data_IF_689208786976
#
_entry.id   IF_689208786976
#
_cell.length_a   1.000
_cell.length_b   1.000
_cell.length_c   1.000
_cell.angle_alpha   90.00
_cell.angle_beta   90.00
_cell.angle_gamma   90.00
#
_symmetry.space_group_name_H-M   'P 1'
#
loop_
_entity.id
_entity.type
_entity.pdbx_description
1 polymer ?
#
# COMPACT_ATOMS: atom_id res chain seq x y z
N UNK A 1 -16.08 -1.95 -13.92
CA UNK A 1 -14.82 -1.21 -13.06
C UNK A 1 -14.27 -2.85 -13.11
N UNK A 2 -12.44 -3.15 -13.35
CA UNK A 2 -12.23 -4.40 -13.42
C UNK A 2 -11.72 -4.83 -12.20
N UNK A 3 -12.34 -6.12 -12.08
CA UNK A 3 -12.06 -7.00 -10.27
C UNK A 3 -10.29 -7.26 -10.89
N UNK A 4 -9.91 -6.72 -9.53
CA UNK A 4 -8.37 -7.85 -9.03
C UNK A 4 -8.64 -8.59 -8.77
N UNK A 5 -8.23 -8.86 -9.65
CA UNK A 5 -7.37 -11.15 -9.66
C UNK A 5 -6.58 -11.60 -9.20
N UNK A 6 -5.24 -10.42 -9.01
CA UNK A 6 -4.20 -10.82 -8.74
C UNK A 6 -3.85 -9.35 -7.50
N UNK A 7 -3.04 -10.56 -6.60
CA UNK A 7 -1.99 -9.24 -5.73
C UNK A 7 -0.64 -9.80 -5.54
N UNK A 8 0.14 -8.38 -5.75
CA UNK A 8 1.53 -9.09 -5.71
C UNK A 8 2.12 -7.71 -4.62
N UNK A 9 2.76 -8.51 -3.60
CA UNK A 9 3.49 -7.61 -2.67
C UNK A 9 5.52 -7.67 -3.02
N UNK A 10 5.70 -6.52 -2.81
CA UNK A 10 7.43 -6.50 -2.83
C UNK A 10 7.91 -7.23 -1.94
N UNK A 11 9.08 -7.16 -1.88
CA UNK A 11 9.79 -7.68 -0.90
C UNK A 11 9.81 -7.04 0.54
N UNK A 12 10.08 -5.60 0.44
CA UNK A 12 10.09 -4.68 1.32
C UNK A 12 9.01 -4.44 1.82
N UNK A 13 7.19 -4.66 1.39
CA UNK A 13 5.79 -4.90 1.69
C UNK A 13 6.43 -6.00 2.73
N UNK A 14 6.29 -7.40 2.72
CA UNK A 14 6.40 -8.84 3.17
C UNK A 14 7.21 -8.65 4.43
N UNK A 15 8.46 -8.00 4.33
CA UNK A 15 9.52 -7.57 5.55
C UNK A 15 8.91 -7.24 6.39
N UNK A 16 8.00 -6.25 6.09
CA UNK A 16 7.53 -5.06 7.03
C UNK A 16 6.48 -5.87 7.76
N UNK A 17 5.26 -6.52 6.90
CA UNK A 17 4.57 -7.26 7.50
C UNK A 17 4.71 -8.42 8.24
N UNK A 18 6.21 -9.09 8.02
CA UNK A 18 6.03 -9.66 9.19
C UNK A 18 6.52 -9.12 10.80
N UNK A 19 6.50 -8.01 10.94
CA UNK A 19 6.96 -7.43 11.98
C UNK A 19 5.87 -7.06 12.64
N UNK A 20 4.47 -7.48 11.91
CA UNK A 20 3.28 -6.43 12.50
C UNK A 20 2.83 -7.49 13.41
N UNK A 21 1.97 -6.86 14.64
CA UNK A 21 1.17 -7.95 15.61
C UNK A 21 -0.23 -8.64 14.68
N UNK A 22 -0.63 -9.55 15.30
CA UNK A 22 -2.09 -10.03 14.96
C UNK A 22 -2.80 -8.75 14.35
N UNK A 23 -3.69 -7.67 15.03
CA UNK A 23 -4.13 -6.73 15.54
C UNK A 23 -3.66 -5.98 13.61
N UNK A 24 -2.75 -6.00 13.88
CA UNK A 24 -2.12 -4.73 12.85
C UNK A 24 -2.30 -5.67 11.37
N UNK A 25 -2.01 -6.81 11.23
CA UNK A 25 -2.05 -7.89 9.90
C UNK A 25 -3.45 -7.52 10.16
N UNK A 26 -4.89 -7.89 10.88
CA UNK A 26 -5.67 -7.85 10.40
C UNK A 26 -6.20 -6.38 9.93
N UNK A 27 -5.92 -5.33 10.89
CA UNK A 27 -6.19 -3.75 9.95
C UNK A 27 -5.65 -3.69 8.58
N UNK A 28 -4.44 -4.17 8.06
CA UNK A 28 -3.94 -4.02 6.89
C UNK A 28 -4.51 -5.05 6.00
N UNK A 29 -5.07 -6.10 6.31
CA UNK A 29 -5.96 -7.09 5.31
C UNK A 29 -6.76 -6.27 4.83
N UNK A 30 -7.88 -5.45 6.03
CA UNK A 30 -8.76 -4.79 5.40
C UNK A 30 -8.68 -3.77 4.97
N UNK A 31 -8.09 -2.78 4.48
CA UNK A 31 -6.95 -1.66 3.40
C UNK A 31 -6.81 -2.48 2.85
N UNK A 32 -6.46 -3.75 2.47
CA UNK A 32 -6.10 -4.61 1.00
C UNK A 32 -7.80 -4.23 0.49
N UNK A 33 -8.30 -5.52 1.28
CA UNK A 33 -9.50 -5.59 0.59
C UNK A 33 -10.24 -4.53 0.39
N UNK A 34 -10.24 -3.09 0.56
CA UNK A 34 -11.25 -1.77 0.63
C UNK A 34 -10.50 -1.54 -1.31
N UNK A 35 -8.86 -1.77 -0.90
CA UNK A 35 -8.36 -1.16 -2.30
C UNK A 35 -8.65 -2.24 -3.25
N UNK A 36 -9.01 -3.47 -2.76
CA UNK A 36 -9.47 -4.54 -4.28
C UNK A 36 -10.77 -4.31 -4.26
N UNK A 37 -11.67 -3.86 -3.66
CA UNK A 37 -12.85 -3.43 -3.90
C UNK A 37 -13.15 -2.30 -4.84
N UNK A 38 -12.09 -0.85 -4.48
CA UNK A 38 -12.92 0.67 -5.12
C UNK A 38 -10.96 0.51 -4.36
N UNK A 39 -10.16 -0.15 -5.77
CA UNK A 39 -8.68 0.82 -6.43
C UNK A 39 -8.68 1.61 -6.50
N UNK A 40 -9.93 3.22 -6.43
CA UNK A 40 -9.53 4.61 -7.04
C UNK A 40 -9.69 4.98 -5.20
N UNK A 41 -9.30 4.32 -4.66
CA UNK A 41 -10.04 5.00 -2.59
C UNK A 41 -8.76 5.56 -2.77
N UNK A 42 -7.53 5.37 -2.81
CA UNK A 42 -6.25 5.58 -2.60
C UNK A 42 -6.34 7.04 -3.55
N UNK A 43 -5.61 8.00 -3.10
CA UNK A 43 -4.81 9.08 -3.41
C UNK A 43 -3.72 9.28 -4.44
N UNK A 44 -3.94 9.00 -5.88
CA UNK A 44 -2.77 9.64 -7.22
C UNK A 44 -2.04 9.84 -6.41
N UNK A 45 -0.55 9.56 -6.55
CA UNK A 45 0.69 11.00 -6.69
C UNK A 45 0.80 11.14 -8.30
N UNK A 46 1.61 12.37 -8.33
CA UNK A 46 1.99 13.15 -9.34
C UNK A 46 3.65 12.87 -8.96
N UNK A 47 4.29 13.77 -10.16
CA UNK A 47 5.66 13.88 -10.42
C UNK A 47 6.72 12.87 -10.19
N UNK A 48 7.66 12.63 -9.10
CA UNK A 48 8.37 11.27 -8.93
C UNK A 48 7.76 9.94 -8.16
N UNK A 49 6.56 10.53 -8.49
CA UNK A 49 5.35 9.20 -7.54
C UNK A 49 4.66 9.18 -8.59
N UNK A 50 4.79 9.63 -10.09
CA UNK A 50 2.90 8.90 -10.57
C UNK A 50 3.24 7.55 -10.89
N UNK A 51 2.20 6.99 -11.16
CA UNK A 51 1.45 5.64 -11.31
C UNK A 51 1.71 5.36 -10.10
N UNK A 52 1.55 5.75 -8.57
CA UNK A 52 1.54 5.11 -7.25
C UNK A 52 0.22 5.74 -6.20
N UNK A 53 -0.27 4.90 -5.89
CA UNK A 53 -1.84 5.62 -5.16
C UNK A 53 -1.07 5.32 -4.09
N UNK A 54 -1.65 6.12 -2.48
CA UNK A 54 -1.48 6.01 -1.50
C UNK A 54 -3.16 6.33 -0.76
N UNK A 55 -2.92 4.88 -0.06
CA UNK A 55 -4.56 4.96 0.81
C UNK A 55 -4.03 5.01 2.16
N UNK A 56 -4.45 5.62 3.23
CA UNK A 56 -4.77 5.92 4.37
C UNK A 56 -5.87 5.18 5.14
N UNK A 57 -5.42 4.74 6.21
CA UNK A 57 -6.01 3.76 7.27
C UNK A 57 -5.26 3.80 8.90
N UNK A 58 -6.37 3.73 9.88
CA UNK A 58 -5.99 3.41 11.15
C UNK A 58 -5.41 2.04 11.70
N UNK A 59 -4.37 1.89 12.17
CA UNK A 59 -3.75 1.00 13.06
C UNK A 59 -3.37 1.21 14.01
N UNK A 60 -3.53 0.29 15.03
CA UNK A 60 -3.29 0.68 16.77
C UNK A 60 -2.80 1.86 17.53
N UNK A 61 -4.23 2.88 16.75
CA UNK A 61 -4.20 4.35 17.06
C UNK A 61 -3.26 5.32 16.12
N UNK A 62 -2.83 4.85 15.08
CA UNK A 62 -1.80 5.56 14.34
C UNK A 62 -2.40 5.55 13.04
N UNK A 63 -2.23 6.74 12.19
CA UNK A 63 -2.63 6.65 10.42
C UNK A 63 -1.00 6.10 9.85
N UNK A 64 -2.19 4.99 9.24
CA UNK A 64 -0.77 4.65 8.27
C UNK A 64 -1.06 4.57 6.73
N UNK A 65 0.20 4.60 6.12
CA UNK A 65 -0.27 5.01 4.54
C UNK A 65 0.24 3.86 3.74
N UNK A 66 -0.44 3.04 2.90
CA UNK A 66 -0.03 1.92 2.18
C UNK A 66 0.24 2.55 0.71
N UNK A 67 0.66 2.36 -0.23
CA UNK A 67 1.30 2.35 -1.30
C UNK A 67 1.05 1.23 -2.25
N UNK A 68 0.53 1.79 -3.18
CA UNK A 68 0.22 0.75 -4.00
C UNK A 68 -0.14 1.37 -5.39
N UNK A 69 0.11 0.16 -6.63
CA UNK A 69 -0.46 0.69 -8.05
C UNK A 69 -1.07 -0.16 -8.15
N UNK A 70 -2.24 0.04 -9.66
CA UNK A 70 -2.67 -0.95 -10.25
C UNK A 70 -2.36 -0.88 -11.81
N UNK A 71 -1.64 -2.35 -12.32
CA UNK A 71 -1.30 -2.38 -13.55
C UNK A 71 -2.53 -3.74 -14.07
N UNK A 72 -3.09 -3.32 -15.29
CA UNK A 72 -4.68 -3.89 -15.78
C UNK A 72 -5.49 -4.55 -14.52
N UNK A 73 -5.25 -6.02 -13.66
CA UNK A 73 -5.97 -6.34 -12.83
C UNK A 73 -5.00 -6.91 -12.40
N UNK A 74 -3.98 -6.48 -12.08
CA UNK A 74 -2.98 -6.60 -10.66
C UNK A 74 -2.84 -5.55 -9.85
N UNK A 75 -2.90 -5.86 -8.55
CA UNK A 75 -2.85 -5.13 -7.53
C UNK A 75 -1.42 -4.96 -6.84
N UNK A 76 -0.28 -4.23 -6.81
CA UNK A 76 1.17 -4.14 -6.33
C UNK A 76 1.02 -3.24 -5.40
N UNK A 77 1.31 -4.04 -4.18
CA UNK A 77 1.40 -3.33 -2.98
C UNK A 77 3.02 -3.15 -2.48
N UNK A 78 3.33 -1.99 -2.69
CA UNK A 78 4.77 -1.44 -2.51
C UNK A 78 5.58 -1.66 -1.20
N UNK A 79 4.88 -0.59 -0.20
CA UNK A 79 5.05 -0.44 1.10
C UNK A 79 3.82 0.21 1.61
N UNK A 80 4.38 0.18 3.40
CA UNK A 80 3.59 0.92 4.52
C UNK A 80 4.38 0.98 5.43
N UNK A 81 3.29 2.05 6.02
CA UNK A 81 4.15 2.83 7.63
C UNK A 81 3.61 4.16 7.55
N UNK A 82 4.36 4.84 9.02
CA UNK A 82 3.63 6.06 9.31
C UNK A 82 4.41 7.25 8.25
N UNK A 83 4.01 8.39 8.68
CA UNK A 83 4.51 9.34 7.30
C UNK A 83 5.98 9.81 7.57
N UNK A 84 6.68 9.79 8.37
CA UNK A 84 7.69 10.34 8.95
C UNK A 84 8.71 9.37 7.91
N UNK A 85 8.76 8.51 7.42
CA UNK A 85 9.76 7.59 6.90
C UNK A 85 9.22 7.30 5.30
N UNK A 86 7.84 6.91 4.86
CA UNK A 86 7.62 6.61 3.69
C UNK A 86 7.51 6.61 2.56
N UNK A 87 7.88 8.33 2.30
CA UNK A 87 7.99 9.06 0.94
C UNK A 87 9.24 8.47 0.71
N UNK A 88 10.03 8.28 1.72
CA UNK A 88 11.58 8.49 0.87
C UNK A 88 12.06 7.01 1.02
N UNK A 89 11.40 5.94 1.98
CA UNK A 89 11.33 4.90 1.50
C UNK A 89 10.74 4.24 0.30
N UNK A 90 9.47 5.22 -0.33
CA UNK A 90 9.00 4.18 -1.32
C UNK A 90 9.44 4.85 -2.58
N UNK A 91 10.36 6.50 -2.54
CA UNK A 91 11.23 6.83 -3.59
C UNK A 91 12.45 5.60 -3.77
N UNK A 92 12.96 5.58 -2.59
CA UNK A 92 14.05 4.64 -3.12
C UNK A 92 13.40 3.01 -3.64
N UNK A 93 12.39 2.89 -3.77
CA UNK A 93 12.09 1.50 -3.79
C UNK A 93 11.48 1.57 -5.26
N UNK A 94 10.62 2.52 -5.95
CA UNK A 94 10.44 3.08 -7.06
C UNK A 94 11.65 3.14 -7.92
N UNK A 95 12.53 3.99 -7.28
CA UNK A 95 13.23 4.52 -8.19
C UNK A 95 15.05 3.55 -8.46
N UNK A 96 14.20 1.98 -8.22
CA UNK A 96 15.68 0.95 -8.01
C UNK A 96 15.29 0.06 -9.34
#
# INVERSE_FOLDING_TARGET
MKEITDIIQSPLFARKKKKLNRKQIKDLDEAIRTIAQDPETGTLKTGDLSGVRVYKFNSANSLILLAYEIIETTLFLYTFGSHQNFYRELKKYINR
#
